data_IF_471491760200
#
_entry.id   IF_471491760200
#
_cell.length_a   1.000
_cell.length_b   1.000
_cell.length_c   1.000
_cell.angle_alpha   90.00
_cell.angle_beta   90.00
_cell.angle_gamma   90.00
#
_symmetry.space_group_name_H-M   'P 1'
#
loop_
_entity.id
_entity.type
_entity.pdbx_description
1 polymer ?
#
# COMPACT_ATOMS: atom_id res chain seq x y z
N UNK A 1 4.98 44.11 -14.69
CA UNK A 1 4.23 43.53 -13.21
C UNK A 1 4.93 42.06 -12.95
N UNK A 2 5.38 42.24 -11.79
CA UNK A 2 5.76 40.76 -11.70
C UNK A 2 4.79 40.05 -10.75
N UNK A 3 3.90 40.81 -10.07
CA UNK A 3 2.55 40.06 -9.59
C UNK A 3 1.42 39.35 -11.20
N UNK A 4 1.43 39.85 -12.26
CA UNK A 4 1.24 38.96 -13.11
C UNK A 4 1.62 37.63 -13.42
N UNK A 5 2.88 37.69 -13.53
CA UNK A 5 4.26 36.89 -13.62
C UNK A 5 3.73 35.47 -12.68
N UNK A 6 3.40 35.70 -11.56
CA UNK A 6 3.20 35.15 -10.20
C UNK A 6 2.39 34.33 -10.07
N UNK A 7 1.23 35.24 -10.92
CA UNK A 7 -0.35 34.65 -10.91
C UNK A 7 -0.42 33.63 -11.74
N UNK A 8 0.29 33.91 -13.04
CA UNK A 8 0.55 33.28 -13.88
C UNK A 8 1.19 31.81 -13.68
N UNK A 9 2.34 31.86 -12.92
CA UNK A 9 3.30 30.82 -12.67
C UNK A 9 2.16 29.74 -11.79
N UNK A 10 1.17 30.43 -10.77
CA UNK A 10 1.04 29.96 -9.87
C UNK A 10 -0.42 29.04 -10.57
N UNK A 11 -0.99 29.46 -11.20
CA UNK A 11 -2.19 29.35 -12.27
C UNK A 11 -1.57 28.03 -12.82
N UNK A 12 -0.50 28.00 -13.72
CA UNK A 12 0.31 27.11 -14.75
C UNK A 12 0.44 25.82 -13.49
N UNK A 13 1.24 26.03 -12.59
CA UNK A 13 1.52 25.12 -11.67
C UNK A 13 0.11 24.05 -11.15
N UNK A 14 -0.65 24.57 -10.60
CA UNK A 14 -1.94 24.13 -10.58
C UNK A 14 -2.75 23.31 -11.47
N UNK A 15 -2.50 23.79 -12.94
CA UNK A 15 -2.95 23.03 -13.58
C UNK A 15 -2.29 21.95 -13.88
N UNK A 16 -0.74 21.80 -14.13
CA UNK A 16 -0.03 20.79 -14.21
C UNK A 16 -0.11 19.74 -13.33
N UNK A 17 0.11 20.17 -11.50
CA UNK A 17 -0.45 19.97 -11.01
C UNK A 17 -1.88 18.93 -10.76
N UNK A 18 -3.06 19.57 -11.46
CA UNK A 18 -4.00 19.29 -11.49
C UNK A 18 -4.10 18.01 -12.34
N UNK A 19 -3.47 17.73 -13.44
CA UNK A 19 -3.40 16.73 -14.41
C UNK A 19 -3.36 15.19 -13.48
N UNK A 20 -2.38 15.18 -13.29
CA UNK A 20 -1.85 13.83 -12.98
C UNK A 20 -2.22 13.47 -11.31
N UNK A 21 -3.14 14.92 -10.58
CA UNK A 21 -3.93 14.57 -9.45
C UNK A 21 -5.52 14.01 -10.08
N UNK A 22 -6.17 14.73 -11.22
CA UNK A 22 -7.13 14.04 -11.98
C UNK A 22 -6.80 12.48 -12.29
N UNK A 23 -5.75 11.83 -12.85
CA UNK A 23 -5.34 10.67 -13.10
C UNK A 23 -5.22 10.17 -11.77
N UNK A 24 -5.07 10.30 -10.95
CA UNK A 24 -5.09 9.50 -9.68
C UNK A 24 -6.49 9.51 -8.83
N UNK A 25 -7.40 10.09 -8.98
CA UNK A 25 -8.59 10.42 -8.50
C UNK A 25 -9.51 9.55 -9.58
N UNK A 26 -9.26 9.50 -10.64
CA UNK A 26 -10.29 8.50 -11.79
C UNK A 26 -9.54 6.82 -11.26
N UNK A 27 -8.50 6.63 -11.19
CA UNK A 27 -7.59 5.41 -10.64
C UNK A 27 -8.19 4.89 -9.24
N UNK A 28 -8.22 5.87 -8.21
CA UNK A 28 -9.14 5.84 -7.06
C UNK A 28 -10.51 5.09 -7.50
N UNK A 29 -11.17 5.91 -8.52
CA UNK A 29 -12.62 5.95 -8.05
C UNK A 29 -13.01 4.48 -8.87
N UNK A 30 -11.79 4.04 -9.92
CA UNK A 30 -12.16 2.65 -10.86
C UNK A 30 -11.68 1.37 -9.75
N UNK A 31 -10.56 2.00 -8.93
CA UNK A 31 -9.85 0.83 -8.07
C UNK A 31 -11.58 0.05 -6.73
N UNK A 32 -12.07 1.24 -6.30
CA UNK A 32 -13.32 1.04 -5.49
C UNK A 32 -13.87 -0.29 -5.87
N UNK A 33 -14.85 -0.44 -7.47
CA UNK A 33 -15.42 -1.72 -7.67
C UNK A 33 -15.15 -2.76 -8.02
N UNK A 34 -13.15 -2.57 -8.32
CA UNK A 34 -12.08 -3.66 -8.78
C UNK A 34 -11.95 -4.63 -7.10
N UNK A 35 -11.89 -3.73 -6.19
CA UNK A 35 -11.64 -3.86 -5.00
C UNK A 35 -12.79 -4.36 -4.52
N UNK A 36 -13.82 -4.67 -4.21
CA UNK A 36 -15.29 -4.84 -3.54
C UNK A 36 -15.01 -6.32 -4.59
N UNK A 37 -15.41 -6.24 -5.67
CA UNK A 37 -14.98 -7.35 -6.66
C UNK A 37 -14.46 -8.71 -6.15
N UNK A 38 -12.91 -8.32 -5.83
CA UNK A 38 -11.96 -8.84 -5.40
C UNK A 38 -12.10 -9.53 -4.10
N UNK A 39 -12.31 -8.48 -3.13
CA UNK A 39 -12.97 -9.29 -1.88
C UNK A 39 -13.83 -10.34 -1.61
N UNK A 40 -14.89 -10.31 -2.54
CA UNK A 40 -16.15 -10.82 -2.95
C UNK A 40 -15.63 -12.58 -3.32
N UNK A 41 -14.65 -12.45 -4.82
CA UNK A 41 -13.92 -13.42 -5.38
C UNK A 41 -13.30 -14.18 -4.50
N UNK A 42 -12.38 -13.36 -3.92
CA UNK A 42 -11.60 -13.94 -2.46
C UNK A 42 -12.08 -14.80 -1.97
N UNK A 43 -12.95 -14.82 -1.31
CA UNK A 43 -14.18 -14.95 -0.11
C UNK A 43 -14.72 -16.48 -0.49
N UNK A 44 -15.53 -15.99 -2.38
CA UNK A 44 -16.09 -17.15 -2.77
C UNK A 44 -15.00 -18.28 -3.13
N UNK A 45 -13.97 -18.01 -3.65
CA UNK A 45 -12.94 -19.17 -3.89
C UNK A 45 -12.41 -19.81 -2.56
N UNK A 46 -11.91 -18.91 -1.45
CA UNK A 46 -11.54 -19.74 -0.19
C UNK A 46 -12.42 -20.26 0.49
N UNK A 47 -13.90 -20.44 0.05
CA UNK A 47 -14.45 -21.66 0.33
C UNK A 47 -15.07 -22.45 -0.17
N UNK A 48 -14.49 -22.60 -1.36
CA UNK A 48 -14.68 -23.54 -2.18
C UNK A 48 -13.17 -24.37 -2.59
N UNK A 49 -12.23 -23.68 -2.62
CA UNK A 49 -10.77 -23.97 -2.68
C UNK A 49 -9.69 -24.38 -1.48
N UNK A 50 -8.82 -24.77 -1.48
CA UNK A 50 -7.29 -24.96 -0.76
C UNK A 50 -7.11 -23.41 -0.52
N UNK A 51 -6.36 -22.79 0.83
CA UNK A 51 -5.90 -21.34 0.98
C UNK A 51 -4.57 -21.49 -0.24
N UNK A 52 -3.67 -22.58 -0.29
CA UNK A 52 -2.84 -22.63 -0.75
C UNK A 52 -2.91 -22.82 -2.50
N UNK A 53 -4.14 -23.30 -2.98
CA UNK A 53 -4.80 -22.79 -4.40
C UNK A 53 -5.36 -21.69 -5.29
N UNK A 54 -5.92 -21.05 -4.10
CA UNK A 54 -6.14 -19.80 -3.82
C UNK A 54 -4.72 -18.88 -3.86
N UNK A 55 -3.97 -18.81 -3.38
CA UNK A 55 -3.00 -18.14 -3.73
C UNK A 55 -1.69 -18.38 -4.78
N UNK A 56 -2.14 -19.35 -5.31
CA UNK A 56 -1.21 -19.90 -6.38
C UNK A 56 -2.25 -19.42 -7.52
N UNK A 57 -3.46 -19.42 -7.42
CA UNK A 57 -3.88 -18.61 -8.21
C UNK A 57 -3.79 -16.93 -8.81
N UNK A 58 -4.19 -16.69 -7.31
CA UNK A 58 -3.64 -14.81 -7.13
C UNK A 58 -1.98 -14.63 -7.89
N UNK A 59 -1.34 -15.45 -7.15
CA UNK A 59 -0.13 -15.35 -7.65
C UNK A 59 0.25 -15.39 -9.41
N UNK A 60 -0.40 -16.48 -9.82
CA UNK A 60 -0.01 -16.74 -11.15
C UNK A 60 -0.40 -15.36 -12.06
N UNK A 61 -2.20 -14.71 -11.83
CA UNK A 61 -2.41 -13.72 -12.59
C UNK A 61 -1.31 -12.63 -11.62
N UNK A 62 -1.49 -12.24 -11.22
CA UNK A 62 -0.60 -10.98 -10.03
C UNK A 62 1.16 -10.44 -11.20
N UNK A 63 1.83 -11.89 -10.85
CA UNK A 63 3.04 -11.76 -11.04
C UNK A 63 3.76 -10.99 -12.19
N UNK A 64 2.89 -11.45 -14.00
CA UNK A 64 3.03 -10.82 -14.76
C UNK A 64 2.54 -9.30 -14.96
N UNK A 65 1.32 -8.99 -14.54
CA UNK A 65 0.80 -8.10 -14.17
C UNK A 65 1.79 -6.79 -13.68
N UNK A 66 2.03 -6.96 -12.07
CA UNK A 66 3.57 -6.25 -11.54
C UNK A 66 4.45 -6.24 -12.16
N UNK A 67 5.09 -7.23 -13.08
CA UNK A 67 6.33 -7.01 -13.51
C UNK A 67 6.19 -6.32 -14.96
N UNK A 68 4.89 -6.07 -15.64
CA UNK A 68 5.03 -5.70 -16.76
C UNK A 68 4.84 -4.01 -15.96
N UNK A 69 4.16 -3.76 -15.04
CA UNK A 69 4.33 -2.65 -14.32
C UNK A 69 5.10 -1.46 -14.18
N UNK A 70 6.27 -2.89 -13.20
CA UNK A 70 7.40 -2.47 -12.73
C UNK A 70 8.26 -1.99 -13.50
N UNK A 71 8.31 -2.41 -14.96
CA UNK A 71 9.39 -2.40 -16.04
C UNK A 71 8.89 -0.97 -16.37
N UNK A 72 7.65 -0.55 -16.81
CA UNK A 72 7.29 0.33 -17.19
C UNK A 72 7.59 1.55 -16.17
N UNK A 73 7.22 1.48 -14.44
CA UNK A 73 7.46 2.62 -14.01
C UNK A 73 8.71 2.95 -13.47
N UNK A 74 9.34 1.59 -12.71
CA UNK A 74 10.59 1.81 -11.92
C UNK A 74 12.15 1.78 -12.87
N UNK A 75 11.76 0.99 -14.23
CA UNK A 75 13.10 0.98 -15.35
C UNK A 75 14.13 2.34 -15.31
N UNK A 76 13.98 3.53 -14.95
CA UNK A 76 14.69 4.76 -15.19
C UNK A 76 15.44 4.30 -13.14
N UNK A 77 14.43 4.62 -12.33
CA UNK A 77 14.88 4.25 -10.97
C UNK A 77 16.17 3.06 -10.55
N UNK A 78 16.06 1.76 -11.31
CA UNK A 78 16.83 0.63 -10.94
C UNK A 78 17.89 0.79 -12.08
N UNK A 79 18.01 1.24 -13.16
CA UNK A 79 19.56 1.72 -13.72
C UNK A 79 20.09 3.23 -12.89
N UNK A 80 19.49 3.56 -11.87
CA UNK A 80 20.59 4.95 -11.73
C UNK A 80 21.03 4.42 -9.80
N UNK A 81 20.18 3.80 -9.53
CA UNK A 81 20.22 3.30 -8.11
C UNK A 81 21.80 2.24 -7.97
N UNK A 82 22.39 2.30 -7.06
CA UNK A 82 23.25 1.67 -6.81
C UNK A 82 23.20 0.34 -5.75
N UNK A 83 22.56 -0.77 -5.82
CA UNK A 83 21.93 -2.06 -5.07
C UNK A 83 23.27 -2.43 -3.80
N UNK A 84 23.21 -1.76 -3.18
CA UNK A 84 23.59 -2.18 -2.10
C UNK A 84 23.58 -3.60 -1.40
N UNK A 85 24.69 -4.35 -0.89
CA UNK A 85 24.40 -5.99 -0.28
C UNK A 85 23.43 -5.71 0.83
N UNK A 86 23.12 -4.42 2.10
CA UNK A 86 22.39 -4.25 2.65
C UNK A 86 20.83 -3.83 2.49
N UNK A 87 20.75 -3.51 1.53
CA UNK A 87 19.33 -2.79 0.24
C UNK A 87 18.81 -4.52 0.15
N UNK A 88 19.43 -5.38 -0.68
CA UNK A 88 19.14 -6.30 -0.96
C UNK A 88 18.67 -7.48 0.09
N UNK A 89 19.65 -7.43 1.31
CA UNK A 89 19.04 -8.06 2.45
C UNK A 89 17.87 -7.46 3.16
N UNK A 90 17.51 -6.22 3.21
CA UNK A 90 16.27 -5.82 3.73
C UNK A 90 15.31 -5.92 2.91
N UNK A 91 15.16 -6.47 1.23
CA UNK A 91 14.25 -6.51 0.30
C UNK A 91 13.97 -7.91 0.52
N UNK A 92 15.04 -8.97 0.87
CA UNK A 92 14.73 -10.16 0.86
C UNK A 92 13.73 -10.68 2.20
N UNK A 93 14.30 -10.05 3.70
CA UNK A 93 13.33 -10.02 4.45
C UNK A 93 12.16 -8.98 5.08
N UNK A 94 11.86 -8.17 3.54
CA UNK A 94 10.91 -7.32 3.29
C UNK A 94 9.67 -8.54 2.02
N UNK A 95 10.21 -9.16 1.75
CA UNK A 95 10.02 -10.22 0.58
C UNK A 95 8.94 -11.69 1.80
N UNK A 96 9.66 -12.09 2.70
CA UNK A 96 9.57 -13.00 3.82
C UNK A 96 8.67 -12.70 4.49
N UNK A 97 8.47 -11.59 5.18
CA UNK A 97 7.47 -10.78 5.90
C UNK A 97 5.79 -11.14 5.01
N UNK A 98 6.30 -10.17 3.82
CA UNK A 98 4.91 -10.38 2.90
C UNK A 98 4.76 -11.60 2.60
N UNK A 99 4.98 -12.39 2.74
CA UNK A 99 4.49 -13.78 1.75
C UNK A 99 4.14 -14.41 2.99
N UNK A 100 4.83 -14.37 4.40
CA UNK A 100 4.07 -14.30 5.79
C UNK A 100 2.39 -13.70 6.18
N UNK A 101 2.99 -12.66 5.74
CA UNK A 101 1.37 -12.00 6.06
C UNK A 101 0.65 -12.10 5.27
N UNK A 102 0.77 -12.30 3.96
CA UNK A 102 -0.13 -13.02 2.72
C UNK A 102 -0.74 -14.34 3.25
N UNK A 103 -0.17 -15.29 3.53
CA UNK A 103 -0.62 -16.35 4.36
C UNK A 103 -1.62 -16.48 5.56
N UNK A 104 -1.56 -15.70 6.06
CA UNK A 104 -1.86 -15.07 7.91
C UNK A 104 -3.41 -14.66 7.35
N UNK A 105 -3.50 -13.64 6.25
CA UNK A 105 -4.26 -13.01 5.94
C UNK A 105 -5.37 -13.91 5.11
N UNK A 106 -4.86 -14.58 4.21
CA UNK A 106 -5.67 -15.59 3.50
C UNK A 106 -6.14 -16.48 4.54
N UNK A 107 -5.47 -17.10 5.58
CA UNK A 107 -6.16 -18.14 6.59
C UNK A 107 -7.54 -17.22 7.06
N UNK A 108 -7.52 -15.76 7.72
CA UNK A 108 -8.10 -14.90 7.83
C UNK A 108 -9.21 -14.79 7.53
N UNK A 109 -8.87 -14.19 6.15
CA UNK A 109 -9.86 -14.59 5.06
C UNK A 109 -11.14 -15.95 5.00
N UNK A 110 -10.75 -16.72 4.90
CA UNK A 110 -11.24 -17.69 5.18
C UNK A 110 -12.35 -18.10 6.48
N UNK A 111 -12.16 -17.04 7.64
CA UNK A 111 -12.52 -17.56 8.76
C UNK A 111 -13.14 -16.64 9.30
N UNK A 112 -12.89 -15.68 8.66
CA UNK A 112 -13.72 -14.30 9.00
C UNK A 112 -14.98 -13.19 8.12
N UNK A 113 -13.92 -13.85 6.61
CA UNK A 113 -14.29 -13.47 5.29
C UNK A 113 -13.93 -11.97 5.24
N UNK A 114 -13.67 -11.73 3.96
CA UNK A 114 -12.70 -10.53 3.48
C UNK A 114 -12.94 -8.84 3.55
N UNK A 115 -14.27 -9.08 4.04
CA UNK A 115 -14.65 -7.49 4.84
C UNK A 115 -14.63 -7.27 6.41
N UNK A 116 -14.12 -8.23 6.97
CA UNK A 116 -14.64 -8.50 8.38
C UNK A 116 -12.18 -8.35 8.64
N UNK A 117 -12.02 -8.57 7.97
CA UNK A 117 -10.63 -8.94 7.76
C UNK A 117 -9.89 -7.26 7.65
N UNK A 118 -10.25 -7.37 6.36
CA UNK A 118 -9.95 -5.40 5.85
C UNK A 118 -10.25 -4.17 7.29
N UNK A 119 -11.49 -4.30 7.37
CA UNK A 119 -11.81 -3.52 8.59
C UNK A 119 -10.89 -3.80 9.52
N UNK A 120 -10.14 -5.07 10.24
CA UNK A 120 -9.35 -5.12 11.51
C UNK A 120 -8.32 -4.88 11.06
N UNK A 121 -7.98 -4.47 9.72
CA UNK A 121 -6.55 -4.27 9.03
C UNK A 121 -6.46 -2.53 9.35
N UNK A 122 -7.58 -1.88 8.93
CA UNK A 122 -7.78 -0.36 9.23
C UNK A 122 -7.59 -0.10 10.34
N UNK A 123 -8.33 -0.93 11.40
CA UNK A 123 -8.43 -0.26 12.54
C UNK A 123 -7.00 -1.13 13.24
N UNK A 124 -6.35 -1.97 13.06
CA UNK A 124 -4.94 -2.06 13.73
C UNK A 124 -3.96 -0.90 12.99
N UNK A 125 -4.08 -0.32 11.79
CA UNK A 125 -3.39 1.26 12.04
C UNK A 125 -3.75 2.45 12.05
N UNK A 126 -4.97 2.35 12.99
CA UNK A 126 -5.75 3.57 13.97
C UNK A 126 -5.02 2.87 15.30
N UNK A 127 -5.23 1.87 15.89
CA UNK A 127 -4.34 1.44 16.97
C UNK A 127 -3.56 1.64 17.43
N UNK A 128 -2.30 0.98 15.87
CA UNK A 128 -0.72 1.77 15.99
C UNK A 128 -0.48 3.48 16.36
N UNK A 129 -1.34 3.90 15.43
CA UNK A 129 -0.92 5.63 15.56
C UNK A 129 -1.96 5.92 17.17
N UNK A 130 -2.47 5.69 17.72
CA UNK A 130 -2.90 6.03 18.80
C UNK A 130 -1.75 5.22 20.08
N UNK A 131 -1.21 4.55 19.98
CA UNK A 131 -0.39 3.69 20.60
C UNK A 131 1.29 4.59 20.51
N UNK A 132 1.64 4.92 19.19
CA UNK A 132 2.60 6.09 18.84
C UNK A 132 2.35 7.51 19.59
N UNK A 133 1.44 7.64 20.04
CA UNK A 133 0.73 9.20 19.71
C UNK A 133 1.13 9.14 21.34
N UNK A 134 0.15 8.09 22.56
CA UNK A 134 0.79 7.99 23.64
C UNK A 134 1.82 7.39 23.98
N UNK A 135 2.44 6.51 23.45
CA UNK A 135 4.86 6.81 23.68
C UNK A 135 4.74 7.76 23.46
N UNK A 136 4.95 8.57 22.32
CA UNK A 136 5.78 9.97 22.59
C UNK A 136 5.40 10.91 23.06
N UNK A 137 3.95 11.18 23.95
CA UNK A 137 3.54 11.55 24.82
C UNK A 137 4.17 11.18 26.48
N UNK A 138 4.40 10.28 26.63
CA UNK A 138 4.91 9.34 27.81
C UNK A 138 6.29 9.74 27.52
N UNK A 139 7.21 9.77 26.47
CA UNK A 139 8.77 9.67 26.76
C UNK A 139 8.91 11.90 26.74
N UNK A 140 7.72 12.25 26.07
CA UNK A 140 8.27 13.98 26.33
C UNK A 140 8.02 14.27 27.88
N UNK A 141 6.92 13.61 28.74
CA UNK A 141 6.67 13.61 30.49
C UNK A 141 7.60 13.53 30.75
N UNK A 142 8.50 12.23 30.64
CA UNK A 142 9.58 11.52 31.40
C UNK A 142 11.28 12.70 31.25
N UNK A 143 11.15 13.33 29.79
CA UNK A 143 12.07 14.35 29.91
C UNK A 143 11.32 15.93 30.43
N UNK A 144 10.15 15.92 29.99
CA UNK A 144 9.70 17.48 30.68
C UNK A 144 9.78 17.25 32.69
N UNK A 145 9.64 16.17 32.80
CA UNK A 145 9.94 16.15 34.97
C UNK A 145 11.38 16.05 34.84
N UNK A 146 12.25 15.33 34.41
CA UNK A 146 13.93 16.09 34.47
C UNK A 146 14.32 16.77 34.54
N UNK A 147 13.62 17.83 34.24
CA UNK A 147 14.19 19.27 33.77
C UNK A 147 13.65 19.65 34.96
#
# INVERSE_FOLDING_TARGET
DFSSLKDGLFFVNHRLLGNDKMLGNILCVLSCPLYALSNVLSELLLKEASVIEWLALVSFFAVPLSFIQGMILELHQIKTEQLTTFSVSMILLYVICLVSFYIILSISIGKIGATSVNLSLIASDMYAIIYDSIIKKTITLYFGISI
#
